data_IF_361517656800
#
_entry.id   IF_361517656800
#
_cell.length_a   1.000
_cell.length_b   1.000
_cell.length_c   1.000
_cell.angle_alpha   90.00
_cell.angle_beta   90.00
_cell.angle_gamma   90.00
#
_symmetry.space_group_name_H-M   'P 1'
#
loop_
_entity.id
_entity.type
_entity.pdbx_description
1 polymer ?
#
# COMPACT_ATOMS: atom_id res chain seq x y z
N UNK A 1 4.97 15.79 17.67
CA UNK A 1 4.57 15.41 18.92
C UNK A 1 3.46 14.27 18.41
N UNK A 2 3.72 12.93 18.87
CA UNK A 2 2.54 11.64 18.95
C UNK A 2 2.51 11.40 20.24
N UNK A 3 1.05 11.57 20.39
CA UNK A 3 0.65 11.41 21.60
C UNK A 3 -0.19 10.06 21.87
N UNK A 4 0.23 9.26 23.08
CA UNK A 4 -0.53 7.94 23.34
C UNK A 4 -2.00 8.05 22.69
N UNK A 5 -2.91 6.88 22.93
CA UNK A 5 -4.03 6.59 22.99
C UNK A 5 -4.71 7.18 24.13
N UNK A 6 -4.10 6.83 25.23
CA UNK A 6 -4.52 7.07 26.42
C UNK A 6 -4.92 8.82 26.66
N UNK A 7 -3.56 9.41 26.42
CA UNK A 7 -2.93 10.85 26.42
C UNK A 7 -4.11 11.69 25.64
N UNK A 8 -4.61 11.20 24.29
CA UNK A 8 -5.25 11.94 23.77
C UNK A 8 -6.90 11.97 24.34
N UNK A 9 -6.84 11.05 24.85
CA UNK A 9 -8.29 10.78 25.62
C UNK A 9 -8.69 11.69 27.20
N UNK A 10 -7.45 11.58 28.03
CA UNK A 10 -7.17 12.41 28.96
C UNK A 10 -7.19 14.49 28.67
N UNK A 11 -6.87 14.31 27.09
CA UNK A 11 -6.57 15.58 26.46
C UNK A 11 -8.14 15.97 25.90
N UNK A 12 -8.97 14.97 25.39
CA UNK A 12 -10.46 15.50 25.20
C UNK A 12 -11.25 15.94 26.76
N UNK A 13 -10.84 14.64 27.41
CA UNK A 13 -11.75 15.10 28.57
C UNK A 13 -11.43 16.21 29.44
N UNK A 14 -10.37 16.84 29.26
CA UNK A 14 -10.04 17.97 30.18
C UNK A 14 -10.69 19.24 29.00
N UNK A 15 -10.93 18.79 27.64
CA UNK A 15 -11.28 20.06 26.62
C UNK A 15 -12.52 20.58 26.75
N UNK A 16 -12.98 19.31 27.42
CA UNK A 16 -14.91 19.33 27.86
C UNK A 16 -15.06 20.22 28.82
N UNK A 17 -14.09 19.42 29.77
CA UNK A 17 -14.43 20.28 31.41
C UNK A 17 -13.84 21.71 31.85
N UNK A 18 -12.75 22.00 30.10
CA UNK A 18 -12.80 23.84 30.05
C UNK A 18 -13.49 24.36 29.39
N UNK A 19 -14.68 23.81 28.89
CA UNK A 19 -16.05 24.59 27.95
C UNK A 19 -14.98 25.11 26.93
N UNK A 20 -14.12 24.40 26.60
CA UNK A 20 -14.17 24.07 25.21
C UNK A 20 -13.09 25.05 25.31
N UNK A 21 -12.45 25.65 25.93
CA UNK A 21 -11.65 27.05 26.47
C UNK A 21 -10.36 25.79 26.02
N UNK A 22 -9.50 25.81 24.96
CA UNK A 22 -8.35 25.36 24.92
C UNK A 22 -6.54 25.88 26.18
N UNK A 23 -6.81 27.15 25.83
CA UNK A 23 -5.71 27.97 26.68
C UNK A 23 -6.13 27.37 28.28
N UNK A 24 -7.41 27.43 28.84
CA UNK A 24 -7.04 27.07 30.27
C UNK A 24 -7.26 24.87 30.46
N UNK A 25 -7.80 24.34 29.20
CA UNK A 25 -7.34 22.93 29.39
C UNK A 25 -5.74 22.67 29.69
N UNK A 26 -4.91 23.33 28.63
CA UNK A 26 -3.45 23.25 28.90
C UNK A 26 -2.89 23.37 30.03
N UNK A 27 -4.05 24.80 31.00
CA UNK A 27 -3.33 24.82 32.54
C UNK A 27 -3.54 23.60 32.78
N UNK A 28 -5.03 22.80 33.44
CA UNK A 28 -5.54 22.25 33.66
C UNK A 28 -4.61 20.93 33.35
N UNK A 29 -4.66 20.52 32.47
CA UNK A 29 -3.58 19.51 31.74
C UNK A 29 -2.53 18.93 32.48
N UNK A 30 -1.63 20.77 32.24
CA UNK A 30 -0.16 21.23 33.29
C UNK A 30 -0.42 20.80 34.98
N UNK A 31 -1.15 20.97 35.45
CA UNK A 31 -2.11 20.87 36.97
C UNK A 31 -2.12 19.41 36.77
N UNK A 32 -3.04 18.58 36.67
CA UNK A 32 -3.51 17.13 36.74
C UNK A 32 -2.21 16.46 36.07
N UNK A 33 -1.53 16.75 35.58
CA UNK A 33 -0.11 15.97 34.81
C UNK A 33 1.10 16.03 34.75
N UNK A 34 1.33 16.86 35.70
CA UNK A 34 2.94 17.32 35.75
C UNK A 34 4.24 16.38 35.74
N UNK A 35 3.85 15.35 35.00
CA UNK A 35 5.09 14.36 34.89
C UNK A 35 4.62 13.95 32.98
N UNK A 36 3.97 14.49 32.47
CA UNK A 36 3.14 14.71 31.04
C UNK A 36 4.44 15.78 30.39
N UNK A 37 4.08 15.31 28.87
CA UNK A 37 4.41 16.53 27.95
C UNK A 37 3.31 17.15 27.40
N UNK A 38 3.43 18.41 28.29
CA UNK A 38 2.06 19.80 27.66
C UNK A 38 2.32 19.71 26.60
N UNK A 39 1.13 19.79 25.66
CA UNK A 39 0.79 19.65 24.40
C UNK A 39 0.74 21.81 24.05
N UNK A 40 1.46 22.03 23.10
CA UNK A 40 1.60 23.13 22.38
C UNK A 40 0.08 23.38 22.19
N UNK A 41 -0.45 24.91 22.25
CA UNK A 41 -1.51 25.21 21.83
C UNK A 41 -1.75 24.67 20.30
N UNK A 42 -0.91 24.79 19.37
CA UNK A 42 -1.34 24.12 17.44
C UNK A 42 -1.55 22.84 17.71
N UNK A 43 -0.71 22.27 18.85
CA UNK A 43 -0.88 20.45 18.50
C UNK A 43 -2.18 20.32 19.32
N UNK A 44 -2.69 20.83 20.17
CA UNK A 44 -3.84 20.54 20.77
C UNK A 44 -4.98 20.60 20.28
N UNK A 45 -5.39 22.25 19.46
CA UNK A 45 -5.95 22.67 18.90
C UNK A 45 -6.11 21.26 17.32
N UNK A 46 -5.01 21.12 17.09
CA UNK A 46 -4.86 20.36 15.95
C UNK A 46 -5.99 19.21 15.80
N UNK A 47 -5.41 18.45 16.94
CA UNK A 47 -5.92 17.17 17.71
C UNK A 47 -7.74 17.17 17.72
N UNK A 48 -8.14 18.70 18.05
CA UNK A 48 -9.41 18.62 18.30
C UNK A 48 -10.13 18.55 17.01
N UNK A 49 -9.47 19.74 16.14
CA UNK A 49 -9.95 19.63 14.83
C UNK A 49 -9.96 18.23 14.02
N UNK A 50 -8.86 17.36 14.21
CA UNK A 50 -8.95 16.02 13.74
C UNK A 50 -10.06 15.53 14.00
N UNK A 51 -10.39 15.25 15.14
CA UNK A 51 -11.27 14.43 16.08
C UNK A 51 -13.02 14.97 15.32
N UNK A 52 -13.08 16.19 15.57
CA UNK A 52 -14.31 16.63 14.74
C UNK A 52 -14.44 16.79 13.28
N UNK A 53 -13.49 16.16 12.64
CA UNK A 53 -13.83 16.41 10.99
C UNK A 53 -13.25 14.70 10.41
N UNK A 54 -12.40 13.65 11.63
CA UNK A 54 -12.09 12.47 10.87
C UNK A 54 -13.44 11.40 11.66
N UNK A 55 -13.79 10.85 11.25
CA UNK A 55 -14.77 9.66 11.51
C UNK A 55 -13.89 8.42 11.68
N UNK A 56 -12.80 8.13 11.63
CA UNK A 56 -11.87 7.74 12.05
C UNK A 56 -10.81 7.61 12.50
N UNK A 57 -10.12 6.96 13.29
CA UNK A 57 -8.59 7.49 14.31
C UNK A 57 -7.44 7.15 13.17
N UNK A 58 -7.66 6.22 12.39
CA UNK A 58 -6.75 5.94 11.19
C UNK A 58 -6.80 7.32 10.28
N UNK A 59 -5.89 7.83 10.70
CA UNK A 59 -4.97 9.11 9.51
C UNK A 59 -4.43 8.15 8.23
N UNK A 60 -4.39 7.52 7.45
CA UNK A 60 -4.17 7.21 6.73
C UNK A 60 -2.95 8.22 5.99
N UNK A 61 -1.53 8.09 6.05
CA UNK A 61 -0.70 8.66 5.73
C UNK A 61 -0.56 8.76 4.02
N UNK A 62 -0.62 9.83 3.83
CA UNK A 62 -0.71 10.24 2.48
C UNK A 62 0.40 9.50 1.63
N UNK A 63 0.29 8.18 1.33
CA UNK A 63 0.86 7.57 0.49
C UNK A 63 1.92 8.21 -0.72
N UNK A 64 2.69 7.99 -1.17
CA UNK A 64 3.26 8.64 -2.55
C UNK A 64 2.51 7.90 -3.31
N UNK A 65 2.13 8.85 -3.95
CA UNK A 65 1.04 8.17 -5.47
C UNK A 65 1.89 7.67 -6.14
N UNK A 66 1.47 6.47 -7.00
CA UNK A 66 1.86 5.12 -7.56
C UNK A 66 1.62 5.97 -9.22
N UNK A 67 2.04 6.92 -9.40
CA UNK A 67 1.80 7.32 -10.67
C UNK A 67 1.98 6.02 -12.02
N UNK A 68 3.56 5.62 -11.87
CA UNK A 68 3.86 4.63 -13.21
C UNK A 68 2.50 3.23 -12.92
N UNK A 69 2.24 2.79 -11.45
CA UNK A 69 1.31 1.50 -11.16
C UNK A 69 -0.07 2.07 -10.55
N UNK A 70 -0.44 3.61 -11.40
CA UNK A 70 -2.06 3.82 -11.25
C UNK A 70 -2.66 2.88 -11.91
N UNK A 71 -3.61 2.62 -11.42
CA UNK A 71 -4.83 1.47 -11.58
C UNK A 71 -5.20 1.61 -13.26
N UNK A 72 -5.44 2.47 -14.00
CA UNK A 72 -5.35 3.07 -15.84
C UNK A 72 -4.52 2.04 -16.18
N UNK A 73 -2.72 2.40 -15.95
CA UNK A 73 -1.76 1.49 -16.48
C UNK A 73 -1.96 0.16 -16.40
N UNK A 74 -2.26 -0.46 -14.98
CA UNK A 74 -2.48 -1.91 -14.52
C UNK A 74 -3.45 -2.79 -15.22
N UNK A 75 -4.37 -1.58 -15.52
CA UNK A 75 -5.59 -2.54 -16.34
C UNK A 75 -5.21 -2.63 -17.72
N UNK A 76 -4.25 -2.17 -18.17
CA UNK A 76 -3.88 -1.77 -19.85
C UNK A 76 -3.00 -2.85 -20.06
N UNK A 77 -2.27 -2.71 -18.68
CA UNK A 77 -0.99 -4.16 -19.11
C UNK A 77 -1.59 -5.80 -18.58
N UNK A 78 -2.74 -5.74 -17.48
CA UNK A 78 -3.42 -6.77 -17.36
C UNK A 78 -4.07 -7.57 -18.77
N UNK A 79 -4.91 -6.44 -19.19
CA UNK A 79 -5.32 -6.65 -20.48
C UNK A 79 -4.50 -6.97 -21.56
N UNK A 80 -3.64 -6.72 -21.67
CA UNK A 80 -2.42 -7.05 -22.53
C UNK A 80 -2.37 -8.60 -22.38
N UNK A 81 -1.39 -8.93 -21.63
CA UNK A 81 -1.46 -9.81 -20.52
C UNK A 81 -2.65 -11.28 -20.70
N UNK A 82 -3.63 -10.87 -20.85
CA UNK A 82 -4.66 -11.93 -21.24
C UNK A 82 -4.91 -12.21 -22.49
N UNK A 83 -4.97 -11.30 -22.99
CA UNK A 83 -4.78 -11.47 -24.63
C UNK A 83 -3.50 -12.30 -24.84
N UNK A 84 -2.39 -11.62 -24.63
CA UNK A 84 -1.23 -13.07 -25.01
C UNK A 84 -0.44 -13.42 -24.00
N UNK A 85 -0.81 -14.51 -22.97
CA UNK A 85 0.02 -14.66 -22.12
C UNK A 85 1.81 -14.91 -22.15
N UNK A 86 2.39 -14.91 -23.12
CA UNK A 86 3.37 -14.66 -23.91
C UNK A 86 4.48 -13.66 -24.43
N UNK A 87 3.19 -12.46 -24.24
CA UNK A 87 3.77 -11.16 -24.66
C UNK A 87 5.54 -10.68 -23.50
N UNK A 88 6.20 -10.17 -23.68
CA UNK A 88 7.53 -10.24 -23.04
C UNK A 88 6.96 -8.65 -22.31
N UNK A 89 7.84 -8.73 -21.45
CA UNK A 89 8.02 -7.33 -20.48
C UNK A 89 8.29 -6.03 -21.40
N UNK A 90 9.10 -6.18 -22.24
CA UNK A 90 9.86 -5.12 -23.53
C UNK A 90 8.87 -4.56 -23.92
N UNK A 91 8.18 -5.93 -25.02
CA UNK A 91 6.96 -5.62 -25.80
C UNK A 91 5.88 -4.84 -25.09
N UNK A 92 5.50 -5.08 -23.94
CA UNK A 92 4.65 -3.89 -23.29
C UNK A 92 5.02 -2.91 -22.74
N UNK A 93 6.23 -2.39 -22.20
CA UNK A 93 7.18 -1.28 -22.07
C UNK A 93 7.02 -0.69 -23.69
N UNK A 94 6.44 -1.23 -24.62
CA UNK A 94 7.16 -0.26 -26.03
C UNK A 94 5.12 0.36 -26.38
N UNK A 95 4.47 -0.99 -25.94
CA UNK A 95 2.95 -0.45 -26.23
C UNK A 95 2.38 0.38 -24.99
N UNK A 96 2.21 0.29 -24.01
CA UNK A 96 1.82 0.98 -23.03
C UNK A 96 2.92 2.41 -22.37
N UNK A 97 4.09 2.67 -22.42
CA UNK A 97 4.61 3.72 -22.40
C UNK A 97 5.18 3.59 -20.77
N UNK A 98 4.85 2.07 -19.97
CA UNK A 98 4.84 2.27 -18.77
C UNK A 98 6.53 1.62 -18.42
N UNK A 99 7.31 2.18 -17.52
CA UNK A 99 9.12 1.70 -17.67
C UNK A 99 8.74 -0.13 -17.04
N UNK A 100 9.48 -0.55 -17.64
CA UNK A 100 9.56 -2.27 -17.55
C UNK A 100 9.65 -2.83 -15.96
N UNK A 101 10.37 -1.93 -15.40
CA UNK A 101 10.28 -1.84 -14.07
C UNK A 101 8.87 -2.09 -13.11
N UNK A 102 8.04 -0.92 -13.71
CA UNK A 102 6.51 -0.61 -13.31
C UNK A 102 5.87 -2.47 -13.97
N UNK A 103 5.90 -2.59 -15.11
CA UNK A 103 5.04 -3.36 -15.19
C UNK A 103 5.36 -4.68 -14.43
N UNK A 104 6.74 -5.43 -14.18
CA UNK A 104 7.48 -6.37 -13.83
C UNK A 104 6.86 -6.50 -12.25
N UNK A 105 6.43 -5.45 -11.34
CA UNK A 105 5.60 -4.60 -10.07
C UNK A 105 4.18 -5.34 -10.60
N UNK A 106 3.31 -4.31 -11.41
CA UNK A 106 2.48 -5.00 -11.77
C UNK A 106 1.78 -6.11 -11.81
N UNK A 107 2.56 -6.73 -12.52
CA UNK A 107 2.12 -8.63 -12.65
C UNK A 107 2.66 -9.16 -11.57
N UNK A 108 3.30 -9.02 -10.80
CA UNK A 108 4.09 -10.34 -9.34
C UNK A 108 2.86 -9.06 -8.33
N UNK A 109 2.44 -8.05 -8.60
CA UNK A 109 1.07 -7.29 -7.38
C UNK A 109 -0.05 -8.59 -8.04
N UNK A 110 -0.08 -8.47 -9.16
CA UNK A 110 -1.48 -9.34 -9.65
C UNK A 110 -1.78 -11.09 -9.60
N UNK A 111 -0.68 -11.71 -9.29
CA UNK A 111 0.45 -12.76 -9.42
C UNK A 111 0.28 -13.47 -10.60
N UNK A 112 0.18 -12.87 -12.03
CA UNK A 112 0.89 -12.81 -13.35
C UNK A 112 2.48 -13.25 -13.20
N UNK A 113 2.63 -14.42 -13.74
CA UNK A 113 3.89 -14.92 -13.29
C UNK A 113 4.27 -15.26 -14.74
N UNK A 114 5.58 -14.25 -15.35
CA UNK A 114 5.60 -14.25 -16.23
C UNK A 114 7.02 -15.59 -16.85
N UNK A 115 6.43 -16.79 -16.56
CA UNK A 115 6.98 -18.17 -17.19
C UNK A 115 7.16 -18.55 -18.53
N UNK A 116 8.22 -18.17 -18.94
CA UNK A 116 8.23 -18.79 -20.67
C UNK A 116 8.09 -20.66 -20.40
N UNK A 117 6.58 -21.13 -20.66
CA UNK A 117 6.66 -22.60 -20.41
C UNK A 117 7.59 -22.98 -21.95
N UNK A 118 8.74 -23.05 -21.70
CA UNK A 118 9.43 -23.96 -22.36
C UNK A 118 8.72 -25.11 -23.09
N UNK A 119 8.21 -25.40 -23.43
CA UNK A 119 8.16 -26.86 -23.97
C UNK A 119 9.45 -28.09 -24.35
N UNK A 120 10.29 -28.87 -23.63
CA UNK A 120 11.61 -29.30 -23.71
C UNK A 120 11.63 -30.49 -24.07
N UNK A 121 10.42 -31.17 -24.09
CA UNK A 121 10.16 -32.32 -24.53
C UNK A 121 9.08 -32.44 -25.52
N UNK A 122 9.47 -32.32 -26.94
CA UNK A 122 7.67 -32.86 -28.02
C UNK A 122 8.47 -34.33 -28.04
N UNK A 123 6.96 -34.86 -27.38
CA UNK A 123 7.10 -36.66 -27.61
C UNK A 123 6.87 -37.26 -28.90
N UNK A 124 7.70 -36.61 -29.58
CA UNK A 124 7.99 -37.46 -31.32
C UNK A 124 7.25 -38.84 -31.45
N UNK A 125 6.69 -39.05 -32.29
CA UNK A 125 6.03 -40.53 -32.45
C UNK A 125 6.92 -41.66 -32.46
N UNK A 126 7.99 -41.57 -32.86
CA UNK A 126 9.31 -43.10 -32.47
C UNK A 126 10.13 -43.07 -31.02
N UNK A 127 9.60 -41.70 -30.19
CA UNK A 127 10.34 -41.86 -28.95
C UNK A 127 10.11 -42.87 -27.91
N UNK A 128 8.75 -43.69 -28.24
CA UNK A 128 8.60 -44.73 -27.75
C UNK A 128 9.34 -46.42 -28.19
N UNK A 129 9.58 -45.85 -29.55
CA UNK A 129 10.15 -47.74 -30.08
C UNK A 129 11.43 -47.49 -29.82
N UNK A 130 11.70 -46.13 -29.67
CA UNK A 130 13.62 -45.34 -29.45
C UNK A 130 13.68 -46.14 -27.79
N UNK A 131 13.02 -45.81 -26.98
CA UNK A 131 13.09 -46.25 -25.23
C UNK A 131 13.05 -47.65 -25.09
N UNK A 132 11.79 -48.27 -25.56
CA UNK A 132 12.25 -49.99 -25.86
C UNK A 132 13.57 -50.80 -26.38
N UNK A 133 13.82 -50.21 -27.58
CA UNK A 133 15.22 -50.69 -28.19
C UNK A 133 16.49 -50.34 -27.66
N UNK A 134 16.32 -49.42 -27.00
CA UNK A 134 17.89 -49.16 -25.50
C UNK A 134 17.86 -50.13 -24.46
N UNK A 135 17.45 -51.37 -24.82
CA UNK A 135 17.30 -52.17 -22.93
C UNK A 135 17.40 -53.46 -23.86
N UNK A 136 18.34 -53.69 -25.21
CA UNK A 136 18.70 -55.10 -25.70
C UNK A 136 20.70 -54.77 -25.86
#
# INVERSE_FOLDING_TARGET
MRYSREEKVDLIFIYHESRDCLREAILLYKDQFSHRSCPSLSSYLHLIKKLGETDSDESKKPGRVRSATHKANAVSVLAAVNVNPHVSSRQLTRESGVSQSSIVHILHSHKFHPYHISLHQEFHGRNFENCVNSWK
#
